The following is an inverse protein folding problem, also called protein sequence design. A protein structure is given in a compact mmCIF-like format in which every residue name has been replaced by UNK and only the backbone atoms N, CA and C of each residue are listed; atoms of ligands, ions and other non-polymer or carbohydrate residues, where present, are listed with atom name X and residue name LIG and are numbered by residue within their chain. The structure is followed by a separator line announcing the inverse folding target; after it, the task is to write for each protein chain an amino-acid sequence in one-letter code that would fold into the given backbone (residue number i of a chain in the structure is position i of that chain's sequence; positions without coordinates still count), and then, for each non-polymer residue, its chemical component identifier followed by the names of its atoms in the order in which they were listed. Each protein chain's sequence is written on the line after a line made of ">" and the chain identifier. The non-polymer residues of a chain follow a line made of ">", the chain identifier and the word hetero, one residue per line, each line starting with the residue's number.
data_IF_926534052213
#
_entry.id   IF_926534052213
#
_cell.length_a   1.000
_cell.length_b   1.000
_cell.length_c   1.000
_cell.angle_alpha   90.00
_cell.angle_beta   90.00
_cell.angle_gamma   90.00
#
_symmetry.space_group_name_H-M   'P 1'
#
loop_
_entity.id
_entity.type
_entity.pdbx_description
1 polymer ?
#
# COMPACT_ATOMS: atom_id res chain seq x y z
N UNK A 1 -8.12 41.18 39.15
CA UNK A 1 -8.06 40.64 37.95
C UNK A 1 -6.51 39.83 37.78
N UNK A 2 -5.46 40.36 38.93
CA UNK A 2 -4.13 39.67 38.61
C UNK A 2 -4.29 38.95 39.84
N UNK A 3 -5.02 39.04 41.22
CA UNK A 3 -5.19 38.06 42.37
C UNK A 3 -5.83 36.73 42.17
N UNK A 4 -7.03 36.61 41.30
CA UNK A 4 -7.60 35.72 40.72
C UNK A 4 -6.74 34.38 40.06
N UNK A 5 -5.53 34.80 39.22
CA UNK A 5 -4.31 34.19 38.64
C UNK A 5 -3.61 33.70 39.43
N UNK A 6 -2.90 34.08 40.68
CA UNK A 6 -2.13 34.02 41.66
C UNK A 6 -2.42 33.27 42.84
N UNK A 7 -4.02 32.13 42.88
CA UNK A 7 -4.23 31.26 43.33
C UNK A 7 -4.90 30.02 42.92
N UNK A 8 -4.40 29.64 41.55
CA UNK A 8 -4.43 28.75 40.82
C UNK A 8 -2.94 27.99 40.90
N UNK A 9 -2.24 28.03 42.38
CA UNK A 9 -1.28 26.78 42.59
C UNK A 9 -2.22 25.46 42.21
N UNK A 10 -2.11 24.96 41.21
CA UNK A 10 -2.66 23.54 40.52
C UNK A 10 -1.13 22.47 41.32
N UNK A 11 -2.26 21.63 41.90
CA UNK A 11 -1.35 21.04 42.78
C UNK A 11 -0.35 20.03 41.77
N UNK A 12 1.05 19.97 42.19
CA UNK A 12 1.86 19.36 41.39
C UNK A 12 1.16 17.99 40.98
N UNK A 13 0.41 17.05 41.65
CA UNK A 13 -0.48 15.59 41.22
C UNK A 13 -0.95 15.77 40.18
N UNK A 14 -1.76 16.90 39.91
CA UNK A 14 -3.09 17.19 38.95
C UNK A 14 -2.37 17.25 37.81
N UNK A 15 -1.55 18.39 37.57
CA UNK A 15 -0.34 18.34 36.38
C UNK A 15 0.10 16.80 36.18
N UNK A 16 0.65 16.48 36.98
CA UNK A 16 1.59 14.69 36.42
C UNK A 16 0.66 14.00 35.87
N UNK A 17 -0.70 13.50 36.32
CA UNK A 17 -2.01 12.77 35.99
C UNK A 17 -2.18 13.59 35.22
N UNK A 18 -2.60 14.70 34.40
CA UNK A 18 -3.00 15.59 33.19
C UNK A 18 -1.81 15.08 31.97
N UNK A 19 -0.38 15.05 32.38
CA UNK A 19 0.85 14.64 31.42
C UNK A 19 0.34 13.04 31.57
N UNK A 20 0.00 12.25 32.61
CA UNK A 20 0.02 10.85 32.00
C UNK A 20 -1.35 10.54 31.17
N UNK A 21 -2.46 10.81 31.16
CA UNK A 21 -3.72 11.01 30.71
C UNK A 21 -3.49 11.24 29.39
N UNK A 22 -2.72 11.92 28.78
CA UNK A 22 -2.85 12.61 27.47
C UNK A 22 -1.37 11.60 26.34
N UNK A 23 -0.49 11.25 27.64
CA UNK A 23 1.12 10.17 27.09
C UNK A 23 -0.25 8.95 26.57
N UNK A 24 -0.60 8.44 27.76
CA UNK A 24 -1.63 7.42 27.52
C UNK A 24 -2.65 7.58 26.23
N UNK A 25 -3.37 8.36 26.18
CA UNK A 25 -4.27 8.57 24.79
C UNK A 25 -3.78 8.68 23.44
N UNK A 26 -2.24 9.82 23.36
CA UNK A 26 -1.29 9.36 22.21
C UNK A 26 -1.00 8.01 22.04
N UNK A 27 -0.60 7.17 23.14
CA UNK A 27 0.20 5.82 22.68
C UNK A 27 -1.39 4.96 22.35
N UNK A 28 -2.33 4.81 22.71
CA UNK A 28 -3.61 4.18 22.64
C UNK A 28 -4.26 4.83 21.10
N UNK A 29 -4.17 5.94 20.62
CA UNK A 29 -4.20 6.65 19.57
C UNK A 29 -3.48 5.77 17.97
N UNK A 30 -1.97 6.31 18.68
CA UNK A 30 -0.88 5.18 18.07
C UNK A 30 -0.96 3.59 17.53
N UNK A 31 -1.39 3.20 18.77
CA UNK A 31 -1.44 1.66 18.87
C UNK A 31 -2.72 1.70 17.85
N UNK A 32 -3.87 1.54 18.22
CA UNK A 32 -5.18 2.02 17.39
C UNK A 32 -4.86 1.79 15.56
N UNK A 33 -4.61 3.31 15.91
CA UNK A 33 -4.20 3.62 14.01
C UNK A 33 -3.37 2.47 13.61
N UNK A 34 -2.72 1.55 14.17
CA UNK A 34 -1.26 1.22 13.68
C UNK A 34 -2.09 -0.24 13.58
N UNK A 35 -2.90 -0.92 14.53
CA UNK A 35 -3.71 -2.36 14.00
C UNK A 35 -4.83 -1.65 12.88
N UNK A 36 -5.16 -0.58 12.37
CA UNK A 36 -6.26 -0.61 11.52
C UNK A 36 -5.28 -0.33 10.06
N UNK A 37 -3.99 0.25 10.93
CA UNK A 37 -3.27 -0.30 9.16
C UNK A 37 -3.02 -1.64 8.69
N UNK A 38 -2.53 -2.27 10.04
CA UNK A 38 -2.01 -3.84 9.83
C UNK A 38 -3.28 -4.58 9.11
N UNK A 39 -4.43 -4.34 9.28
CA UNK A 39 -5.47 -5.05 9.26
C UNK A 39 -6.10 -4.80 8.02
N UNK A 40 -5.97 -3.67 7.26
CA UNK A 40 -6.07 -3.01 6.19
C UNK A 40 -4.81 -3.49 4.74
N UNK A 41 -3.55 -3.78 5.26
CA UNK A 41 -2.86 -3.85 4.35
C UNK A 41 -2.52 -5.34 4.70
N UNK A 42 -3.48 -6.40 5.29
CA UNK A 42 -3.33 -7.80 5.03
C UNK A 42 -4.56 -7.92 4.45
N UNK A 43 -5.78 -7.25 4.90
CA UNK A 43 -6.97 -7.18 3.85
C UNK A 43 -6.69 -7.05 2.62
N UNK A 44 -5.72 -5.65 2.17
CA UNK A 44 -5.96 -5.94 0.45
C UNK A 44 -4.75 -6.34 -0.03
N UNK A 45 -3.86 -6.77 0.89
CA UNK A 45 -3.15 -7.65 0.07
C UNK A 45 -3.65 -9.34 -0.36
N UNK A 46 -4.39 -9.72 0.77
CA UNK A 46 -5.23 -10.71 0.16
C UNK A 46 -6.12 -10.76 -0.67
N UNK A 47 -7.03 -9.42 -1.00
CA UNK A 47 -7.56 -9.10 -1.78
C UNK A 47 -7.18 -9.30 -3.55
N UNK A 48 -5.94 -8.64 -3.37
CA UNK A 48 -4.80 -8.38 -4.93
C UNK A 48 -4.44 -10.28 -5.04
N UNK A 49 -4.55 -10.63 -3.61
CA UNK A 49 -3.66 -12.32 -4.33
C UNK A 49 -4.99 -13.04 -4.79
N UNK A 50 -5.37 -13.10 -4.39
CA UNK A 50 -7.21 -13.55 -4.93
C UNK A 50 -7.10 -13.37 -6.69
N UNK A 51 -7.19 -12.18 -6.69
CA UNK A 51 -7.83 -11.72 -7.96
C UNK A 51 -6.55 -12.47 -9.27
N UNK A 52 -5.15 -11.96 -8.49
CA UNK A 52 -4.01 -12.43 -9.13
C UNK A 52 -4.28 -14.50 -9.37
N UNK A 53 -4.36 -15.19 -8.16
CA UNK A 53 -5.24 -16.41 -8.35
C UNK A 53 -6.06 -16.98 -9.70
N UNK A 54 -6.98 -15.73 -9.23
CA UNK A 54 -8.48 -15.86 -10.82
C UNK A 54 -7.74 -15.79 -11.98
N UNK A 55 -6.74 -14.98 -12.59
CA UNK A 55 -6.05 -14.50 -13.28
C UNK A 55 -5.47 -15.73 -13.96
N UNK A 56 -4.20 -16.36 -12.80
CA UNK A 56 -3.78 -17.56 -13.08
C UNK A 56 -4.21 -18.76 -13.64
N UNK A 57 -5.53 -18.99 -12.82
CA UNK A 57 -6.73 -20.31 -13.15
C UNK A 57 -6.95 -19.81 -15.00
N UNK A 58 -7.37 -18.43 -14.99
CA UNK A 58 -7.49 -18.44 -15.76
C UNK A 58 -7.12 -18.31 -17.54
N UNK A 59 -5.37 -17.76 -17.04
CA UNK A 59 -4.35 -18.06 -17.83
C UNK A 59 -4.19 -19.79 -18.64
N UNK A 60 -4.15 -20.33 -17.17
CA UNK A 60 -3.89 -21.89 -17.48
C UNK A 60 -4.38 -22.54 -17.81
N UNK A 61 -6.00 -22.26 -17.81
CA UNK A 61 -7.18 -23.13 -18.52
C UNK A 61 -7.43 -22.42 -20.09
N UNK A 62 -7.32 -21.48 -20.66
CA UNK A 62 -7.13 -20.88 -21.38
C UNK A 62 -5.88 -21.65 -22.34
N UNK A 63 -4.82 -21.87 -21.65
CA UNK A 63 -3.30 -22.36 -22.71
C UNK A 63 -3.67 -24.06 -22.47
N UNK A 64 -4.74 -24.81 -21.75
CA UNK A 64 -4.85 -26.10 -21.52
C UNK A 64 -5.48 -26.33 -22.72
N UNK A 65 -7.00 -25.45 -23.14
CA UNK A 65 -8.09 -26.21 -23.78
C UNK A 65 -7.77 -24.97 -25.15
N UNK A 66 -8.13 -25.83 -26.43
CA UNK A 66 -8.54 -24.46 -27.42
C UNK A 66 -10.09 -25.28 -27.84
N UNK A 67 -10.95 -24.84 -27.35
CA UNK A 67 -12.22 -24.86 -27.80
C UNK A 67 -13.74 -24.25 -28.30
N UNK A 68 -13.83 -23.53 -29.49
CA UNK A 68 -14.32 -22.17 -29.58
C UNK A 68 -15.31 -22.19 -28.58
N UNK A 69 -16.39 -22.84 -27.97
CA UNK A 69 -17.72 -22.70 -26.90
C UNK A 69 -16.87 -22.53 -25.37
N UNK A 70 -16.13 -22.89 -25.02
CA UNK A 70 -15.19 -23.01 -23.65
C UNK A 70 -14.45 -21.15 -23.83
N UNK A 71 -13.84 -20.81 -24.99
CA UNK A 71 -13.65 -19.71 -25.35
C UNK A 71 -14.31 -18.22 -25.01
N UNK A 72 -15.66 -18.35 -25.28
CA UNK A 72 -16.58 -17.45 -25.02
C UNK A 72 -17.26 -17.25 -23.26
N UNK A 73 -16.62 -18.62 -22.72
CA UNK A 73 -16.99 -18.85 -21.17
C UNK A 73 -15.62 -18.19 -20.58
N UNK A 74 -14.63 -18.46 -21.36
CA UNK A 74 -13.68 -17.62 -20.91
C UNK A 74 -13.18 -15.99 -20.85
N UNK A 75 -13.74 -15.64 -21.60
CA UNK A 75 -14.16 -14.17 -22.60
C UNK A 75 -14.53 -13.33 -20.97
N UNK A 76 -15.55 -14.21 -21.14
CA UNK A 76 -16.79 -13.62 -19.97
C UNK A 76 -16.45 -13.74 -18.42
N UNK A 77 -15.88 -15.03 -18.33
CA UNK A 77 -14.88 -14.95 -16.86
C UNK A 77 -13.96 -13.62 -16.70
N UNK A 78 -13.10 -13.67 -18.31
CA UNK A 78 -12.05 -12.54 -17.66
C UNK A 78 -12.97 -11.03 -17.66
N UNK A 79 -14.14 -10.85 -18.60
CA UNK A 79 -14.73 -9.82 -18.18
C UNK A 79 -14.70 -9.46 -16.59
N UNK A 80 -15.76 -10.74 -15.82
CA UNK A 80 -16.14 -10.67 -14.54
C UNK A 80 -15.14 -10.07 -13.53
N UNK A 81 -13.69 -10.79 -13.54
CA UNK A 81 -12.21 -10.41 -12.67
C UNK A 81 -11.85 -9.46 -13.36
N UNK A 82 -11.91 -8.68 -14.42
CA UNK A 82 -11.76 -7.26 -14.69
C UNK A 82 -12.61 -6.18 -14.52
N UNK A 83 -13.62 -6.08 -13.90
CA UNK A 83 -14.61 -6.20 -13.42
C UNK A 83 -14.65 -5.52 -11.98
N UNK A 84 -14.34 -6.89 -11.33
CA UNK A 84 -13.65 -6.82 -9.47
C UNK A 84 -12.74 -6.12 -9.46
N UNK A 85 -11.73 -6.39 -10.23
CA UNK A 85 -10.30 -5.39 -9.79
C UNK A 85 -10.73 -3.96 -10.08
N UNK A 86 -11.45 -3.28 -10.99
CA UNK A 86 -11.90 -2.02 -11.05
C UNK A 86 -12.88 -1.83 -9.86
N UNK A 87 -13.70 -2.24 -9.63
CA UNK A 87 -14.15 -2.00 -8.19
C UNK A 87 -13.38 -1.97 -7.01
N UNK A 88 -12.10 -2.80 -6.66
CA UNK A 88 -11.21 -3.09 -6.16
C UNK A 88 -10.54 -1.37 -5.86
N UNK A 89 -10.34 -1.15 -7.44
CA UNK A 89 -9.57 -0.31 -7.51
C UNK A 89 -10.67 0.77 -7.00
N UNK A 90 -11.56 1.20 -7.98
CA UNK A 90 -12.43 2.53 -6.83
C UNK A 90 -12.48 2.24 -5.65
N UNK A 91 -12.56 1.56 -4.86
CA UNK A 91 -12.82 1.75 -3.46
C UNK A 91 -11.72 1.84 -2.56
N UNK A 92 -10.58 0.93 -3.05
CA UNK A 92 -9.64 0.76 -2.13
C UNK A 92 -8.46 1.57 -2.26
N UNK A 93 -8.43 2.52 -4.00
CA UNK A 93 -7.00 3.01 -4.22
C UNK A 93 -6.82 4.03 -3.35
N UNK A 94 -7.90 4.87 -2.71
CA UNK A 94 -7.60 6.10 -1.66
C UNK A 94 -7.13 5.42 -0.42
N UNK A 95 -7.95 4.54 0.57
CA UNK A 95 -7.56 3.54 1.79
C UNK A 95 -5.63 3.27 1.22
N UNK A 96 -5.45 2.55 0.10
CA UNK A 96 -4.18 2.32 -0.01
C UNK A 96 -3.54 3.68 -0.76
N UNK A 97 -3.96 4.57 -0.89
CA UNK A 97 -2.84 5.90 -1.41
C UNK A 97 -2.48 6.22 0.34
N UNK A 98 -3.51 6.55 1.40
CA UNK A 98 -3.86 7.21 2.59
C UNK A 98 -2.29 6.12 3.74
N UNK A 99 -2.69 4.71 3.40
CA UNK A 99 -1.92 3.88 4.04
C UNK A 99 -0.62 4.09 3.73
N UNK A 100 -0.23 4.14 2.41
CA UNK A 100 1.51 4.64 1.93
C UNK A 100 1.74 5.76 2.55
N UNK A 101 0.79 6.91 2.70
CA UNK A 101 1.15 8.35 2.97
C UNK A 101 1.73 8.22 4.40
N UNK A 102 0.82 7.38 5.64
CA UNK A 102 0.64 7.19 6.83
C UNK A 102 2.16 6.04 7.43
N UNK A 103 2.15 5.36 6.20
CA UNK A 103 3.99 5.16 6.32
C UNK A 103 5.14 5.47 6.31
N UNK A 104 5.03 6.43 5.34
CA UNK A 104 6.01 7.24 4.76
C UNK A 104 6.33 8.37 5.80
N UNK A 105 5.12 8.44 6.17
CA UNK A 105 4.93 9.49 7.67
C UNK A 105 5.43 9.22 8.66
N UNK A 106 5.20 7.81 9.12
CA UNK A 106 6.08 6.83 10.22
C UNK A 106 7.44 6.97 10.58
N UNK A 107 7.86 6.60 8.79
CA UNK A 107 9.15 6.04 8.66
C UNK A 107 10.18 7.54 8.76
N UNK A 108 9.46 8.13 8.23
CA UNK A 108 10.59 9.68 8.46
C UNK A 108 10.46 10.23 9.68
N UNK A 109 9.29 10.09 10.22
CA UNK A 109 9.30 10.48 11.87
C UNK A 109 10.51 9.93 12.64
N UNK A 110 10.08 8.39 12.15
CA UNK A 110 10.99 7.68 13.19
C UNK A 110 12.88 7.78 12.36
N UNK A 111 12.82 7.74 11.44
CA UNK A 111 14.44 8.04 11.22
C UNK A 111 14.48 9.74 11.77
N UNK A 112 13.66 10.90 11.37
CA UNK A 112 13.96 12.09 12.10
C UNK A 112 14.46 11.56 13.61
N UNK A 113 13.88 11.13 14.36
CA UNK A 113 13.78 10.69 15.76
C UNK A 113 14.86 9.70 16.01
N UNK A 114 15.54 9.10 15.20
CA UNK A 114 16.81 8.61 14.78
C UNK A 114 17.90 9.43 15.13
N UNK A 115 17.90 10.36 13.85
CA UNK A 115 19.05 10.81 13.41
C UNK A 115 19.63 12.01 14.64
N UNK A 116 18.51 12.99 14.92
CA UNK A 116 18.69 13.81 16.38
C UNK A 116 18.73 13.86 17.89
N UNK A 117 18.57 12.35 18.29
CA UNK A 117 18.49 12.15 19.44
C UNK A 117 19.79 11.52 19.99
N UNK A 118 20.34 12.64 21.13
CA UNK A 118 21.97 12.82 21.70
C UNK A 118 22.23 11.56 22.27
N UNK A 119 21.30 10.57 23.10
CA UNK A 119 21.47 9.53 23.72
C UNK A 119 20.41 8.04 23.07
N UNK A 120 21.60 6.78 23.47
CA UNK A 120 21.06 5.77 22.38
C UNK A 120 21.11 4.51 23.54
N UNK A 121 19.79 4.48 23.77
CA UNK A 121 20.29 2.68 24.61
C UNK A 121 19.26 1.80 23.61
N UNK A 122 20.48 0.42 24.07
CA UNK A 122 20.12 -0.56 22.92
C UNK A 122 18.74 -0.88 22.86
N UNK A 123 18.04 -0.64 23.98
CA UNK A 123 16.54 -0.96 23.88
C UNK A 123 15.39 -0.41 23.07
N UNK A 124 16.12 1.06 22.77
CA UNK A 124 15.48 2.06 22.10
C UNK A 124 15.89 1.82 20.31
N UNK A 125 17.02 1.36 20.50
CA UNK A 125 17.87 1.05 19.09
C UNK A 125 16.61 0.02 18.41
N UNK A 126 16.49 -0.88 19.44
CA UNK A 126 15.62 -2.09 18.57
C UNK A 126 14.69 -1.96 18.28
N UNK A 127 13.44 -0.86 19.55
CA UNK A 127 12.36 -0.86 19.16
C UNK A 127 12.05 0.17 18.00
N UNK A 128 13.31 1.06 17.51
CA UNK A 128 12.81 2.04 16.87
C UNK A 128 13.54 0.71 15.01
N UNK A 129 14.26 0.16 15.27
CA UNK A 129 14.57 -1.16 14.15
C UNK A 129 13.10 -1.51 13.71
N UNK A 130 12.43 -1.99 14.92
CA UNK A 130 11.43 -2.97 14.50
C UNK A 130 10.14 -2.00 13.96
N UNK A 131 10.08 -0.47 14.55
CA UNK A 131 8.73 0.36 13.69
C UNK A 131 9.03 0.41 12.20
N UNK A 132 10.61 0.80 12.07
CA UNK A 132 11.05 1.02 10.40
C UNK A 132 10.60 -0.33 9.42
N UNK A 133 11.46 -1.73 10.39
CA UNK A 133 11.06 -2.40 9.41
C UNK A 133 9.62 -2.85 9.36
N UNK A 134 8.64 -3.04 10.23
CA UNK A 134 6.89 -2.22 10.36
C UNK A 134 6.37 -1.49 9.15
N UNK A 135 6.58 -0.64 9.21
CA UNK A 135 6.27 0.39 7.83
C UNK A 135 6.80 0.36 6.65
N UNK A 136 7.92 -0.28 6.73
CA UNK A 136 8.62 -0.92 5.26
C UNK A 136 7.47 -1.82 4.57
N UNK A 137 7.76 -3.21 5.41
CA UNK A 137 6.73 -3.85 5.37
C UNK A 137 5.48 -4.14 4.95
N UNK A 138 4.72 -2.52 5.56
CA UNK A 138 3.24 -2.62 4.94
C UNK A 138 3.33 -1.87 4.10
N UNK A 139 4.54 -0.78 3.22
CA UNK A 139 4.26 0.12 2.49
C UNK A 139 4.87 -1.15 1.13
N UNK A 140 5.49 -2.19 1.38
CA UNK A 140 5.95 -2.77 0.45
C UNK A 140 4.81 -3.69 -0.11
N UNK A 141 4.39 -4.49 1.10
CA UNK A 141 2.93 -5.16 0.99
C UNK A 141 1.45 -4.92 -0.05
N UNK A 142 1.65 -3.30 0.14
CA UNK A 142 0.65 -2.77 -0.69
C UNK A 142 1.12 -2.74 -1.84
N UNK A 143 2.20 -2.39 -2.07
CA UNK A 143 2.89 -1.86 -3.54
C UNK A 143 3.32 -3.43 -4.61
N UNK A 144 4.15 -4.29 -3.69
CA UNK A 144 4.24 -5.51 -4.41
C UNK A 144 2.82 -6.16 -5.00
N UNK A 145 1.89 -6.29 -4.30
CA UNK A 145 0.59 -7.01 -3.91
C UNK A 145 0.14 -6.56 -5.30
N UNK A 146 -0.30 -5.23 -5.48
CA UNK A 146 -1.06 -4.27 -6.63
C UNK A 146 0.11 -4.45 -8.08
N UNK A 147 1.24 -4.11 -7.93
CA UNK A 147 2.42 -4.49 -9.39
C UNK A 147 2.02 -6.08 -9.55
N UNK A 148 2.05 -6.95 -8.84
CA UNK A 148 2.45 -8.18 -9.01
C UNK A 148 0.97 -8.57 -9.55
N UNK A 149 -0.69 -7.81 -9.44
CA UNK A 149 -1.62 -7.99 -9.74
C UNK A 149 -2.09 -7.40 -11.17
N UNK A 150 -1.72 -6.23 -11.26
CA UNK A 150 -1.93 -5.43 -12.66
C UNK A 150 -0.39 -6.91 -13.62
N UNK A 151 0.48 -7.22 -13.59
CA UNK A 151 1.00 -7.35 -14.57
C UNK A 151 0.45 -9.32 -14.50
N UNK A 152 -0.07 -10.05 -13.83
CA UNK A 152 -1.14 -10.43 -13.82
C UNK A 152 -2.07 -10.51 -14.88
N UNK A 153 -2.70 -9.34 -14.86
CA UNK A 153 -3.94 -8.68 -15.55
C UNK A 153 -3.46 -8.74 -16.94
N UNK A 154 -2.32 -7.80 -17.24
CA UNK A 154 -1.53 -7.80 -18.21
C UNK A 154 -0.99 -9.13 -19.07
N UNK A 155 -0.68 -9.88 -18.26
CA UNK A 155 -0.36 -11.52 -18.77
C UNK A 155 -1.60 -11.86 -19.15
N UNK A 156 -2.54 -11.86 -18.94
CA UNK A 156 -4.13 -12.67 -18.92
C UNK A 156 -4.53 -12.19 -20.38
N UNK A 157 -4.76 -11.06 -20.23
CA UNK A 157 -4.96 -9.69 -21.61
C UNK A 157 -4.31 -10.23 -22.86
N UNK A 158 -2.62 -10.44 -22.30
CA UNK A 158 -1.44 -10.72 -23.82
C UNK A 158 -2.16 -12.13 -24.12
N UNK A 159 -2.27 -13.51 -23.21
CA UNK A 159 -2.60 -14.69 -23.40
C UNK A 159 -4.10 -14.25 -24.15
N UNK A 160 -5.03 -13.78 -24.32
CA UNK A 160 -6.32 -13.52 -24.70
C UNK A 160 -6.41 -13.34 -25.94
N UNK A 161 -4.94 -11.78 -26.37
CA UNK A 161 -4.92 -11.24 -27.39
C UNK A 161 -4.33 -12.49 -28.86
N UNK A 162 -3.28 -12.79 -28.02
CA UNK A 162 -2.82 -13.97 -28.50
C UNK A 162 -3.18 -15.33 -29.04
N UNK A 163 -4.67 -15.49 -28.34
CA UNK A 163 -5.33 -16.51 -28.81
C UNK A 163 -6.48 -15.86 -29.65
N UNK A 164 -6.61 -14.30 -29.89
CA UNK A 164 -7.44 -13.93 -30.40
C UNK A 164 -7.39 -13.91 -32.08
N UNK A 165 -5.84 -13.66 -32.22
CA UNK A 165 -5.08 -13.88 -33.91
C UNK A 165 -5.36 -15.00 -34.55
N UNK A 166 -5.82 -16.28 -33.28
CA UNK A 166 -6.28 -17.50 -33.95
C UNK A 166 -7.85 -17.51 -34.80
N UNK A 167 -8.75 -16.76 -34.16
CA UNK A 167 -9.80 -17.30 -34.44
C UNK A 167 -10.33 -16.14 -35.58
N UNK A 168 -11.49 -16.52 -36.85
CA UNK A 168 -11.83 -16.04 -37.67
C UNK A 168 -12.56 -14.70 -37.10
N UNK A 169 -12.97 -13.58 -37.93
CA UNK A 169 -13.22 -12.55 -37.36
C UNK A 169 -14.76 -12.28 -37.40
N UNK A 170 -15.37 -12.94 -37.68
CA UNK A 170 -17.12 -13.26 -37.94
C UNK A 170 -17.56 -13.61 -36.00
N UNK A 171 -16.88 -14.20 -35.15
CA UNK A 171 -17.07 -14.07 -34.28
C UNK A 171 -16.04 -13.21 -33.14
N UNK A 172 -16.06 -12.23 -33.67
CA UNK A 172 -15.88 -10.56 -33.02
C UNK A 172 -16.29 -9.64 -33.09
N UNK A 173 -17.40 -10.18 -31.89
CA UNK A 173 -18.73 -9.39 -31.35
C UNK A 173 -18.07 -8.34 -30.68
N UNK A 174 -18.93 -7.04 -31.39
CA UNK A 174 -17.86 -5.70 -30.60
C UNK A 174 -18.07 -5.51 -29.09
N UNK A 175 -18.80 -6.37 -28.08
CA UNK A 175 -18.96 -6.33 -26.91
C UNK A 175 -17.71 -6.94 -26.07
N UNK A 176 -17.15 -7.70 -26.97
CA UNK A 176 -15.68 -8.27 -26.30
C UNK A 176 -14.56 -6.90 -26.91
N UNK A 177 -14.49 -6.44 -27.98
CA UNK A 177 -13.59 -5.48 -28.22
C UNK A 177 -13.35 -4.25 -27.13
N UNK A 178 -14.00 -4.01 -26.30
CA UNK A 178 -14.21 -2.78 -25.64
C UNK A 178 -13.83 -3.67 -24.12
N UNK A 179 -13.74 -4.47 -23.61
CA UNK A 179 -13.34 -5.30 -22.68
C UNK A 179 -12.01 -5.82 -22.78
N UNK A 180 -11.23 -5.40 -23.91
CA UNK A 180 -9.96 -5.74 -24.51
C UNK A 180 -9.10 -4.38 -24.40
N UNK A 181 -9.67 -3.58 -24.96
CA UNK A 181 -9.26 -2.10 -25.13
C UNK A 181 -8.73 -1.35 -23.74
N UNK A 182 -9.80 -1.49 -22.87
CA UNK A 182 -9.83 -0.38 -21.72
C UNK A 182 -8.40 -1.22 -20.94
N UNK A 183 -7.59 -0.39 -20.10
CA UNK A 183 -6.12 -0.83 -19.48
C UNK A 183 -7.03 -1.00 -18.08
N UNK A 184 -7.18 -1.99 -17.33
CA UNK A 184 -7.50 -2.08 -16.05
C UNK A 184 -6.17 -2.34 -15.03
N UNK A 185 -5.48 -1.46 -14.62
CA UNK A 185 -4.70 -1.40 -13.48
C UNK A 185 -5.23 -0.74 -12.35
N UNK A 186 -4.93 -1.66 -11.15
CA UNK A 186 -4.73 -0.96 -9.70
C UNK A 186 -3.75 0.11 -9.47
N UNK A 187 -4.43 1.04 -9.09
CA UNK A 187 -3.52 2.52 -9.01
C UNK A 187 -3.34 3.17 -7.71
N UNK A 188 -2.79 3.93 -7.17
CA UNK A 188 -3.08 4.61 -6.00
C UNK A 188 -3.23 6.10 -6.32
N UNK A 189 -4.83 5.85 -5.96
CA UNK A 189 -6.00 7.39 -6.13
C UNK A 189 -5.99 7.82 -7.69
N UNK A 190 -5.58 6.71 -8.62
CA UNK A 190 -5.71 7.20 -10.22
C UNK A 190 -5.08 8.15 -10.61
N UNK A 191 -3.46 8.68 -9.22
CA UNK A 191 -2.02 9.07 -9.37
C UNK A 191 -0.91 8.67 -10.23
N UNK A 192 -0.93 7.53 -9.77
CA UNK A 192 0.01 6.32 -9.98
C UNK A 192 -0.20 4.96 -10.33
N UNK A 193 0.04 4.09 -11.43
CA UNK A 193 0.02 2.91 -12.08
C UNK A 193 0.53 2.06 -10.58
N UNK A 194 0.40 1.16 -9.93
CA UNK A 194 1.41 -0.03 -9.01
C UNK A 194 2.37 -0.51 -10.42
N UNK A 195 3.77 -0.30 -10.53
CA UNK A 195 4.56 -0.55 -11.02
C UNK A 195 5.71 -1.05 -10.33
N UNK A 196 6.68 -1.73 -10.66
CA UNK A 196 8.34 -2.21 -10.41
C UNK A 196 9.29 -0.95 -10.38
N UNK A 197 8.87 0.06 -11.14
CA UNK A 197 9.70 1.12 -11.56
C UNK A 197 9.36 1.86 -9.99
N UNK A 198 7.89 2.22 -9.94
CA UNK A 198 7.72 3.16 -8.58
C UNK A 198 8.23 2.27 -7.43
N UNK A 199 8.13 1.23 -7.25
CA UNK A 199 8.77 0.41 -6.15
C UNK A 199 10.46 1.24 -5.99
N UNK A 200 11.14 0.91 -7.36
CA UNK A 200 12.55 1.24 -6.83
C UNK A 200 12.66 2.91 -6.56
N UNK A 201 12.09 3.78 -7.34
CA UNK A 201 11.85 4.93 -7.19
C UNK A 201 10.96 5.09 -5.86
N UNK A 202 10.91 4.86 -5.16
CA UNK A 202 10.43 4.74 -3.80
C UNK A 202 11.60 4.57 -2.54
N UNK A 203 12.28 3.33 -2.62
CA UNK A 203 13.30 3.15 -2.37
C UNK A 203 14.64 4.24 -2.48
N UNK A 204 14.80 4.24 -3.71
CA UNK A 204 15.86 5.36 -3.90
C UNK A 204 15.87 6.91 -2.90
N UNK A 205 14.46 7.45 -3.10
CA UNK A 205 14.03 8.25 -2.26
C UNK A 205 14.10 8.57 -0.73
N UNK A 206 14.01 7.11 -0.57
CA UNK A 206 14.11 7.23 1.00
C UNK A 206 15.52 6.95 1.04
N UNK A 207 16.29 6.32 0.76
CA UNK A 207 17.79 5.81 0.84
C UNK A 207 18.16 7.58 1.09
N UNK A 208 18.28 8.05 -0.49
CA UNK A 208 18.42 9.78 -0.70
C UNK A 208 18.35 10.23 0.49
N UNK A 209 16.75 10.85 0.72
CA UNK A 209 16.30 11.46 2.24
C UNK A 209 17.25 10.86 3.29
N UNK A 210 17.61 9.78 3.56
CA UNK A 210 18.16 9.33 4.51
C UNK A 210 19.19 9.30 4.85
N UNK A 211 20.02 9.54 4.02
CA UNK A 211 21.49 9.79 3.93
C UNK A 211 21.58 11.26 3.99
N UNK A 212 20.91 12.49 3.46
CA UNK A 212 20.51 13.88 3.70
C UNK A 212 20.40 13.88 5.31
N UNK A 213 19.30 13.15 5.51
CA UNK A 213 19.16 13.60 7.14
C UNK A 213 20.42 13.06 8.32
N UNK A 214 21.12 12.36 7.94
CA UNK A 214 21.90 11.60 8.74
C UNK A 214 23.26 12.80 8.80
N UNK A 215 23.51 12.92 7.51
CA UNK A 215 24.52 14.21 7.27
C UNK A 215 23.93 15.15 8.16
N UNK A 216 22.98 15.65 8.04
CA UNK A 216 22.83 16.88 8.88
C UNK A 216 22.77 16.68 10.41
N UNK A 217 22.05 15.65 11.05
CA UNK A 217 22.33 14.82 12.38
C UNK A 217 23.65 14.79 12.85
N UNK A 218 24.88 14.53 12.11
CA UNK A 218 26.37 15.03 12.66
C UNK A 218 26.93 16.04 12.56
N UNK A 219 26.45 16.58 11.65
CA UNK A 219 26.32 18.32 11.52
C UNK A 219 26.64 19.10 13.04
N UNK A 220 25.13 18.61 13.58
CA UNK A 220 24.68 19.54 14.98
C UNK A 220 25.06 18.68 16.14
N UNK A 221 25.33 17.65 15.88
CA UNK A 221 26.07 16.94 17.16
C UNK A 221 27.25 17.81 17.95
N UNK A 222 27.95 17.96 17.82
CA UNK A 222 29.23 18.61 17.90
C UNK A 222 29.10 19.71 18.73
#
# INVERSE_FOLDING_TARGET
>A
MQEFFSKMQFPSQLSSLCSLVFLLSEFLFIFVSNLILSIFVIYYSLVCRTIRLLFDHLINHLRRQILIKELRYLLECYGEITKSMRNIDRDLSLPAFAAILLSMGGLFWTGYRLAFRKQWTNKYLVIQACTVSCYLTFQLLIMISASMTNEMEKKARNTIKGVKCRIPRDLRETKFKEVYTKENNLTLWKIYVLDRSLLITSFGTLLTYGILIGALGETNGN
#
